data_IF_919723775104
#
_entry.id   IF_919723775104
#
_cell.length_a   1.000
_cell.length_b   1.000
_cell.length_c   1.000
_cell.angle_alpha   90.00
_cell.angle_beta   90.00
_cell.angle_gamma   90.00
#
_symmetry.space_group_name_H-M   'P 1'
#
loop_
_entity.id
_entity.type
_entity.pdbx_description
1 polymer ?
#
# COMPACT_ATOMS: atom_id res chain seq x y z
N UNK A 1 -23.24 -13.94 60.96
CA UNK A 1 -22.13 -13.01 60.60
C UNK A 1 -20.80 -13.75 60.04
N UNK A 2 -21.11 -14.30 58.73
CA UNK A 2 -20.09 -14.54 57.61
C UNK A 2 -19.94 -14.31 56.34
N UNK A 3 -18.90 -13.44 56.22
CA UNK A 3 -18.73 -12.49 54.80
C UNK A 3 -18.09 -13.73 53.84
N UNK A 4 -19.19 -13.54 52.59
CA UNK A 4 -18.65 -14.87 51.63
C UNK A 4 -17.61 -13.10 50.69
N UNK A 5 -16.62 -13.72 50.09
CA UNK A 5 -15.54 -13.00 49.51
C UNK A 5 -15.78 -14.11 48.11
N UNK A 6 -16.35 -13.63 46.90
CA UNK A 6 -16.36 -13.48 45.75
C UNK A 6 -14.92 -13.03 44.92
N UNK A 7 -14.30 -14.27 44.79
CA UNK A 7 -13.32 -13.45 43.24
C UNK A 7 -13.58 -14.06 42.58
N UNK A 8 -14.48 -13.09 41.56
CA UNK A 8 -14.45 -12.99 40.05
C UNK A 8 -13.22 -13.09 39.14
N UNK A 9 -12.95 -14.66 38.95
CA UNK A 9 -11.65 -14.87 37.97
C UNK A 9 -12.53 -15.27 36.68
N UNK A 10 -12.34 -13.53 35.48
CA UNK A 10 -13.16 -13.43 34.40
C UNK A 10 -12.04 -14.40 33.68
N UNK A 11 -12.29 -15.50 32.94
CA UNK A 11 -11.84 -16.27 31.79
C UNK A 11 -12.03 -15.91 30.58
N UNK A 12 -11.01 -15.03 30.11
CA UNK A 12 -11.34 -14.42 28.73
C UNK A 12 -10.79 -15.04 28.05
N UNK A 13 -11.26 -16.73 27.09
CA UNK A 13 -11.42 -17.12 26.00
C UNK A 13 -11.38 -16.59 25.23
N UNK A 14 -10.98 -15.96 24.55
CA UNK A 14 -11.23 -15.53 23.09
C UNK A 14 -11.49 -16.15 22.09
N UNK A 15 -12.72 -16.48 21.47
CA UNK A 15 -13.14 -17.60 20.23
C UNK A 15 -12.83 -16.97 19.15
N UNK A 16 -11.71 -17.96 18.67
CA UNK A 16 -11.47 -17.54 17.53
C UNK A 16 -11.99 -17.75 16.29
N UNK A 17 -13.09 -16.70 15.39
CA UNK A 17 -14.32 -17.37 14.44
C UNK A 17 -12.74 -17.44 13.23
N UNK A 18 -13.15 -18.89 12.80
CA UNK A 18 -12.83 -19.13 11.21
C UNK A 18 -14.05 -19.12 10.53
N UNK A 19 -13.30 -17.98 9.90
CA UNK A 19 -14.71 -18.14 8.27
C UNK A 19 -13.66 -18.59 7.16
N UNK A 20 -14.47 -20.18 7.01
CA UNK A 20 -14.03 -20.97 5.50
C UNK A 20 -14.74 -20.47 4.43
N UNK A 21 -13.92 -19.80 3.06
CA UNK A 21 -14.51 -19.89 1.71
C UNK A 21 -14.44 -21.03 1.00
N UNK A 22 -15.51 -21.20 0.36
CA UNK A 22 -15.65 -22.77 -0.23
C UNK A 22 -15.08 -22.04 -1.90
N UNK A 23 -14.25 -22.94 -2.53
CA UNK A 23 -14.11 -22.68 -3.73
C UNK A 23 -14.93 -22.77 -4.66
N UNK A 24 -14.99 -22.37 -6.31
CA UNK A 24 -16.41 -22.92 -7.01
C UNK A 24 -16.14 -24.51 -6.80
N UNK A 25 -15.53 -25.39 -6.62
CA UNK A 25 -16.14 -26.94 -6.52
C UNK A 25 -16.30 -27.32 -5.32
N UNK A 26 -16.50 -26.30 -4.65
CA UNK A 26 -17.17 -26.92 -2.97
C UNK A 26 -16.30 -27.77 -1.98
N UNK A 27 -14.83 -27.38 -2.35
CA UNK A 27 -14.10 -28.20 -1.56
C UNK A 27 -13.14 -26.98 -0.31
N UNK A 28 -13.03 -27.07 0.42
CA UNK A 28 -12.50 -26.67 1.66
C UNK A 28 -11.16 -25.69 1.62
N UNK A 29 -10.93 -24.34 1.14
CA UNK A 29 -9.71 -23.95 0.89
C UNK A 29 -8.80 -23.21 2.35
N UNK A 30 -8.41 -23.81 3.26
CA UNK A 30 -7.45 -23.73 4.30
C UNK A 30 -6.72 -22.05 3.62
N UNK A 31 -7.38 -20.89 3.80
CA UNK A 31 -5.94 -19.95 3.91
C UNK A 31 -5.32 -20.19 4.52
N UNK A 32 -4.15 -20.36 4.19
CA UNK A 32 -3.10 -19.89 5.11
C UNK A 32 -2.59 -18.46 5.44
N UNK A 33 -3.14 -17.68 6.78
CA UNK A 33 -2.48 -16.62 7.32
C UNK A 33 -1.14 -16.72 7.34
N UNK A 34 -0.40 -16.22 6.69
CA UNK A 34 0.96 -15.98 6.75
C UNK A 34 1.20 -15.46 7.99
N UNK A 35 1.22 -16.16 9.17
CA UNK A 35 2.32 -16.23 10.52
C UNK A 35 0.77 -15.66 11.46
N UNK A 36 0.40 -16.68 12.13
CA UNK A 36 -0.80 -16.20 13.13
C UNK A 36 0.26 -15.16 14.34
N UNK A 37 -0.31 -14.07 14.35
CA UNK A 37 0.85 -13.35 15.32
C UNK A 37 0.77 -13.06 16.90
N UNK A 38 1.25 -13.66 17.68
CA UNK A 38 1.69 -13.93 18.92
C UNK A 38 1.33 -12.40 19.19
N UNK A 39 0.64 -12.22 20.06
CA UNK A 39 0.39 -11.00 21.01
C UNK A 39 1.15 -10.25 21.83
N UNK A 40 2.76 -10.68 22.14
CA UNK A 40 3.67 -10.68 23.21
C UNK A 40 4.35 -9.92 21.85
N UNK A 41 5.06 -9.76 20.66
CA UNK A 41 5.85 -9.33 19.89
C UNK A 41 6.08 -8.10 20.24
N UNK A 42 7.65 -7.34 20.47
CA UNK A 42 7.82 -6.00 21.11
C UNK A 42 7.69 -5.39 19.71
N UNK A 43 7.01 -4.43 19.22
CA UNK A 43 7.09 -3.58 17.97
C UNK A 43 8.35 -2.99 17.57
N UNK A 44 8.25 -3.15 16.38
CA UNK A 44 10.06 -2.58 15.96
C UNK A 44 9.68 -1.24 15.40
N UNK A 45 10.64 -0.47 15.37
CA UNK A 45 10.84 0.91 15.22
C UNK A 45 11.61 1.24 14.05
N UNK A 46 11.26 2.69 13.69
CA UNK A 46 12.39 2.40 12.14
C UNK A 46 13.91 2.76 12.36
N UNK A 47 14.26 2.68 13.73
CA UNK A 47 15.91 1.98 14.32
C UNK A 47 16.12 0.70 14.11
N UNK A 48 15.22 0.00 14.18
CA UNK A 48 15.05 -1.37 14.05
C UNK A 48 15.31 -1.60 12.26
N UNK A 49 14.27 -0.61 11.54
CA UNK A 49 14.35 -1.18 10.29
C UNK A 49 15.89 -0.67 9.75
N UNK A 50 16.30 -0.12 10.23
CA UNK A 50 17.52 0.54 9.74
C UNK A 50 18.82 0.28 10.14
N UNK A 51 18.43 -0.81 11.10
CA UNK A 51 19.54 -1.17 11.65
C UNK A 51 19.42 -3.24 10.86
N UNK A 52 18.50 -3.41 10.13
CA UNK A 52 18.46 -4.65 8.96
C UNK A 52 19.74 -4.76 8.14
N UNK A 53 19.95 -5.67 7.53
CA UNK A 53 21.20 -5.89 6.72
C UNK A 53 20.44 -5.49 5.78
N UNK A 54 21.12 -4.89 4.86
CA UNK A 54 21.51 -4.51 3.18
C UNK A 54 20.46 -5.21 2.72
N UNK A 55 20.66 -6.60 2.39
CA UNK A 55 19.92 -7.51 1.91
C UNK A 55 18.81 -8.09 2.07
N UNK A 56 18.31 -7.79 3.31
CA UNK A 56 16.87 -7.57 3.46
C UNK A 56 15.67 -6.27 3.41
N UNK A 57 15.04 -7.12 2.53
CA UNK A 57 14.04 -6.29 2.03
C UNK A 57 12.65 -6.29 2.68
N UNK A 58 12.46 -4.92 3.64
CA UNK A 58 10.86 -4.83 4.12
C UNK A 58 10.29 -3.60 4.51
N UNK A 59 8.83 -3.94 4.50
CA UNK A 59 8.39 -2.41 4.90
C UNK A 59 7.95 -2.36 6.91
N UNK A 60 7.76 -1.55 7.43
CA UNK A 60 7.48 -1.39 8.64
C UNK A 60 5.91 -0.83 8.94
N UNK A 61 5.17 -1.84 8.77
CA UNK A 61 3.80 -0.77 9.02
C UNK A 61 3.09 -1.29 10.21
N UNK A 62 2.66 -0.36 11.34
CA UNK A 62 2.30 -0.77 12.68
C UNK A 62 3.00 -1.27 13.32
N UNK A 63 4.40 -0.94 13.80
CA UNK A 63 5.41 -1.53 13.82
C UNK A 63 5.93 -3.36 13.65
N UNK A 64 5.26 -3.27 12.89
CA UNK A 64 5.45 -5.08 12.22
C UNK A 64 6.10 -5.16 10.49
N UNK A 65 7.20 -5.35 10.60
CA UNK A 65 8.28 -5.96 9.81
C UNK A 65 7.22 -6.97 8.64
N UNK A 66 7.34 -6.31 6.85
CA UNK A 66 6.55 -7.14 6.01
C UNK A 66 7.47 -7.59 5.48
N UNK A 67 8.02 -8.90 4.95
CA UNK A 67 8.99 -8.82 3.61
C UNK A 67 8.44 -8.91 2.72
N UNK A 68 9.09 -7.51 1.50
CA UNK A 68 9.06 -7.90 0.32
C UNK A 68 9.83 -8.74 -0.86
N UNK A 69 9.15 -9.18 -1.63
CA UNK A 69 9.96 -9.95 -2.54
C UNK A 69 10.36 -9.13 -3.77
N UNK A 70 11.44 -9.74 -4.38
CA UNK A 70 11.64 -8.89 -5.82
C UNK A 70 10.75 -8.81 -6.57
N UNK A 71 10.59 -7.77 -7.17
CA UNK A 71 9.23 -7.82 -8.33
C UNK A 71 9.78 -8.44 -9.54
N UNK A 72 8.64 -8.61 -10.60
CA UNK A 72 8.84 -9.34 -11.99
C UNK A 72 9.39 -8.34 -13.00
N UNK A 73 10.08 -8.82 -13.39
CA UNK A 73 10.12 -8.01 -15.54
C UNK A 73 8.82 -6.95 -15.37
N UNK A 74 7.58 -7.52 -15.43
CA UNK A 74 6.81 -6.89 -15.95
C UNK A 74 6.14 -6.22 -15.24
N UNK A 75 6.21 -6.22 -13.80
CA UNK A 75 6.29 -5.42 -12.60
C UNK A 75 6.75 -4.20 -12.56
N UNK A 76 7.91 -4.09 -13.27
CA UNK A 76 8.76 -3.11 -13.52
C UNK A 76 8.57 -2.39 -14.46
N UNK A 77 8.66 -3.08 -15.83
CA UNK A 77 7.46 -2.27 -16.96
C UNK A 77 6.43 -1.71 -16.75
N UNK A 78 5.27 -2.15 -15.97
CA UNK A 78 4.67 -1.44 -15.25
C UNK A 78 4.93 -0.13 -14.20
N UNK A 79 5.39 -0.30 -13.51
CA UNK A 79 5.89 0.84 -12.74
C UNK A 79 6.99 1.90 -13.73
N UNK A 80 7.45 1.88 -14.52
CA UNK A 80 8.32 2.35 -15.34
C UNK A 80 7.28 3.24 -16.21
N UNK A 81 6.55 2.47 -17.35
CA UNK A 81 5.82 3.44 -18.13
C UNK A 81 4.85 4.10 -17.19
N UNK A 82 4.19 3.92 -16.38
CA UNK A 82 3.31 4.76 -15.59
C UNK A 82 4.23 5.84 -14.98
N UNK A 83 5.58 6.26 -14.35
CA UNK A 83 6.44 7.20 -14.10
C UNK A 83 6.49 8.38 -15.32
N UNK A 84 6.73 7.39 -16.33
CA UNK A 84 6.98 8.71 -17.63
C UNK A 84 5.89 9.00 -17.53
N UNK A 85 4.62 8.59 -17.70
CA UNK A 85 3.40 9.36 -18.27
C UNK A 85 3.15 10.55 -17.27
N UNK A 86 3.31 10.36 -15.93
CA UNK A 86 3.11 10.96 -14.69
C UNK A 86 4.29 11.89 -14.92
N UNK A 87 5.40 11.92 -14.79
CA UNK A 87 6.40 12.56 -14.95
C UNK A 87 6.35 13.47 -16.26
N UNK A 88 6.01 13.16 -17.25
CA UNK A 88 6.09 14.08 -18.50
C UNK A 88 4.94 14.96 -18.76
N UNK A 89 4.14 14.29 -18.02
CA UNK A 89 2.67 15.57 -17.46
C UNK A 89 2.98 16.63 -16.77
N UNK A 90 3.92 16.13 -15.09
CA UNK A 90 4.57 17.17 -14.75
C UNK A 90 5.35 18.44 -15.21
N UNK A 91 5.98 17.94 -15.99
CA UNK A 91 7.44 18.52 -16.77
C UNK A 91 6.68 19.68 -17.96
N UNK A 92 5.80 19.14 -18.46
CA UNK A 92 4.93 19.80 -19.42
C UNK A 92 4.37 21.14 -19.19
N UNK A 93 3.62 20.83 -17.73
CA UNK A 93 2.75 21.75 -16.92
C UNK A 93 3.49 22.62 -15.87
N UNK A 94 5.36 22.64 -16.53
CA UNK A 94 6.08 23.14 -15.23
C UNK A 94 5.86 23.28 -13.79
N UNK A 95 5.20 21.54 -13.53
CA UNK A 95 4.27 21.61 -12.19
C UNK A 95 5.45 21.36 -10.66
N UNK A 96 5.29 21.74 -9.64
CA UNK A 96 6.04 21.58 -8.67
C UNK A 96 6.36 19.94 -8.06
N UNK A 97 5.49 19.37 -8.63
CA UNK A 97 5.10 17.91 -7.90
C UNK A 97 6.78 17.02 -8.30
N UNK A 98 7.47 15.93 -7.93
CA UNK A 98 7.50 14.63 -8.12
C UNK A 98 7.59 13.89 -8.26
N UNK A 99 7.92 12.77 -9.08
CA UNK A 99 7.70 11.77 -8.83
C UNK A 99 9.25 11.20 -8.36
N UNK A 100 8.33 9.50 -7.69
CA UNK A 100 9.41 8.90 -7.37
C UNK A 100 9.19 7.39 -7.52
N UNK A 101 10.04 6.35 -7.75
CA UNK A 101 9.51 4.77 -7.91
C UNK A 101 10.85 4.06 -6.83
N UNK A 102 9.94 3.27 -6.11
CA UNK A 102 10.50 2.09 -5.30
C UNK A 102 12.29 2.00 -5.80
N UNK A 103 13.04 1.67 -5.23
CA UNK A 103 12.77 1.84 -3.76
C UNK A 103 13.35 2.95 -3.02
N UNK A 104 12.22 3.51 -1.97
CA UNK A 104 12.42 5.22 -2.30
C UNK A 104 11.56 5.07 -0.58
N UNK A 105 11.94 5.25 0.92
CA UNK A 105 11.39 4.99 2.31
C UNK A 105 10.45 6.69 2.08
N UNK A 106 9.23 6.23 2.49
CA UNK A 106 8.11 6.96 2.85
C UNK A 106 8.11 7.12 4.44
N UNK A 107 8.66 7.35 5.63
CA UNK A 107 8.12 7.67 6.69
C UNK A 107 6.77 8.39 7.09
N UNK A 108 5.56 6.95 6.56
CA UNK A 108 4.20 7.72 6.20
C UNK A 108 3.39 8.52 7.47
N UNK A 109 3.41 8.18 8.49
CA UNK A 109 2.70 8.43 9.46
C UNK A 109 3.52 9.49 10.59
N UNK A 110 4.97 10.05 10.32
CA UNK A 110 5.81 10.79 10.78
C UNK A 110 5.73 10.20 12.19
N UNK A 111 5.38 8.75 12.68
CA UNK A 111 5.69 8.48 14.04
C UNK A 111 7.41 7.80 13.64
N UNK A 112 7.10 6.61 14.51
CA UNK A 112 8.61 5.62 14.38
C UNK A 112 8.04 4.33 14.71
N UNK A 113 6.84 3.74 13.52
CA UNK A 113 6.32 3.01 13.78
C UNK A 113 6.26 2.73 12.09
N UNK A 114 6.17 3.19 11.11
CA UNK A 114 5.63 3.24 9.84
C UNK A 114 7.07 3.85 9.19
N UNK A 115 7.47 2.48 7.80
CA UNK A 115 7.97 2.65 7.09
C UNK A 115 7.79 2.57 5.60
N UNK A 116 7.26 2.91 4.58
CA UNK A 116 7.15 1.86 3.34
C UNK A 116 7.40 2.22 2.13
N UNK A 117 7.50 1.55 1.24
CA UNK A 117 8.26 2.01 -0.40
C UNK A 117 7.13 1.59 -1.22
N UNK A 118 6.32 2.53 -1.50
CA UNK A 118 5.33 2.24 -2.52
C UNK A 118 6.08 2.06 -3.86
N UNK A 119 5.31 1.50 -4.68
CA UNK A 119 6.32 1.26 -6.30
C UNK A 119 5.92 2.11 -6.94
N UNK A 120 4.96 3.47 -6.73
CA UNK A 120 5.41 4.61 -7.39
C UNK A 120 4.39 5.80 -6.43
N UNK A 121 5.04 6.90 -6.44
CA UNK A 121 4.48 7.80 -5.89
C UNK A 121 4.61 9.42 -6.50
N UNK A 122 4.09 10.52 -6.05
CA UNK A 122 3.71 11.79 -6.45
C UNK A 122 3.77 12.58 -5.15
N UNK A 123 4.90 13.55 -5.06
CA UNK A 123 5.00 14.40 -3.82
C UNK A 123 5.09 15.64 -4.28
N UNK A 124 4.21 16.56 -4.05
CA UNK A 124 3.98 17.83 -4.16
C UNK A 124 4.48 18.73 -3.18
N UNK A 125 4.67 18.45 -2.28
CA UNK A 125 5.07 19.08 -0.72
C UNK A 125 6.52 18.76 -1.11
N UNK A 126 7.40 20.13 -1.43
CA UNK A 126 9.08 19.75 -1.39
C UNK A 126 9.74 19.84 -0.37
N UNK A 127 8.97 20.21 0.88
CA UNK A 127 9.78 20.13 2.16
C UNK A 127 9.54 18.58 3.00
N UNK A 128 8.31 17.84 2.22
CA UNK A 128 8.81 16.65 2.53
C UNK A 128 9.47 15.78 2.31
N UNK A 129 10.38 16.10 0.97
CA UNK A 129 11.28 15.65 0.34
C UNK A 129 12.74 15.65 0.87
N UNK A 130 13.07 15.04 1.64
CA UNK A 130 14.64 14.75 2.19
C UNK A 130 15.50 14.02 1.36
N UNK A 131 16.63 14.17 1.71
CA UNK A 131 18.19 13.38 0.39
C UNK A 131 17.66 11.68 1.18
N UNK A 132 17.30 11.51 2.64
CA UNK A 132 17.08 10.86 2.74
C UNK A 132 15.98 9.77 2.61
N UNK A 133 14.76 10.27 2.55
CA UNK A 133 13.39 9.48 2.31
C UNK A 133 11.95 10.97 2.22
N UNK A 134 11.15 10.39 2.18
CA UNK A 134 10.13 11.29 2.19
C UNK A 134 9.66 11.13 3.84
N UNK A 135 9.09 12.31 4.20
CA UNK A 135 8.20 12.92 5.29
C UNK A 135 7.29 13.01 5.57
N UNK A 136 6.32 11.94 5.76
CA UNK A 136 5.16 12.19 5.67
C UNK A 136 3.87 12.22 4.47
N UNK A 137 2.50 11.91 4.31
CA UNK A 137 1.93 11.29 2.97
C UNK A 137 2.52 11.99 1.98
N UNK A 138 2.82 11.15 0.89
CA UNK A 138 2.51 11.84 -0.65
C UNK A 138 0.97 12.40 -1.24
N UNK A 139 1.22 13.15 -2.08
CA UNK A 139 -0.24 13.40 -2.44
C UNK A 139 -0.86 12.06 -3.50
N UNK A 140 0.09 11.47 -4.23
CA UNK A 140 -0.75 10.56 -4.84
C UNK A 140 0.37 8.95 -4.69
N UNK A 141 -0.33 7.66 -4.20
CA UNK A 141 -0.10 6.87 -4.54
C UNK A 141 -0.21 5.74 -5.26
N UNK A 142 0.69 4.30 -5.90
CA UNK A 142 0.42 3.78 -6.93
C UNK A 142 1.20 2.42 -6.45
N UNK A 143 0.59 1.52 -6.34
CA UNK A 143 0.94 0.08 -6.11
C UNK A 143 0.71 -0.51 -7.30
N UNK A 144 1.65 -1.54 -8.17
CA UNK A 144 1.71 -2.84 -9.06
C UNK A 144 1.23 -3.91 -8.05
N UNK A 145 0.34 -4.25 -7.99
CA UNK A 145 -0.11 -5.31 -6.80
C UNK A 145 0.19 -6.76 -7.49
N UNK A 146 0.92 -7.39 -7.00
CA UNK A 146 1.27 -9.19 -7.70
C UNK A 146 0.16 -10.05 -6.55
N UNK A 147 0.26 -11.83 -6.80
CA UNK A 147 0.30 -12.38 -6.24
C UNK A 147 0.50 -12.29 -4.39
N UNK A 148 1.77 -12.11 -3.97
CA UNK A 148 2.05 -11.86 -2.88
C UNK A 148 1.86 -10.74 -2.15
N UNK A 149 1.24 -9.22 -3.24
CA UNK A 149 1.82 -8.16 -2.29
C UNK A 149 0.15 -7.65 -1.85
N UNK A 150 -1.08 -8.58 -2.80
CA UNK A 150 -2.34 -8.04 -3.41
C UNK A 150 -3.29 -8.15 -1.90
N UNK A 151 -2.70 -8.71 -0.78
CA UNK A 151 -3.48 -8.58 0.26
C UNK A 151 -3.45 -7.36 0.88
N UNK A 152 -1.71 -7.12 1.46
CA UNK A 152 -1.31 -6.39 2.25
C UNK A 152 -1.81 -4.40 1.30
N UNK A 153 -1.54 -4.52 0.26
CA UNK A 153 -2.12 -3.44 -0.87
C UNK A 153 -3.58 -3.14 -0.54
N UNK A 154 -4.58 -4.03 -0.60
CA UNK A 154 -6.06 -3.97 -0.66
C UNK A 154 -6.42 -3.71 0.41
N UNK A 155 -5.96 -3.87 1.62
CA UNK A 155 -6.22 -3.86 2.93
C UNK A 155 -5.21 -2.84 3.95
N UNK A 156 -4.31 -3.29 4.18
CA UNK A 156 -3.50 -2.70 5.24
C UNK A 156 -2.78 -1.33 4.30
N UNK A 157 -2.37 -1.33 3.13
CA UNK A 157 -1.20 -0.12 3.07
C UNK A 157 -2.82 0.92 2.79
N UNK A 158 -3.76 0.58 2.05
CA UNK A 158 -5.13 0.86 1.79
C UNK A 158 -5.46 1.91 3.35
N UNK A 159 -5.60 1.44 4.31
CA UNK A 159 -6.07 2.13 5.19
C UNK A 159 -4.86 2.67 5.75
N UNK A 160 -3.56 2.42 5.68
CA UNK A 160 -3.11 3.64 6.00
C UNK A 160 -2.58 4.56 5.32
N UNK A 161 -2.52 4.58 3.87
CA UNK A 161 -2.44 5.44 3.04
C UNK A 161 -3.64 6.67 3.32
N UNK A 162 -4.54 6.26 3.48
CA UNK A 162 -5.92 6.95 4.09
C UNK A 162 -6.04 7.53 5.04
N UNK A 163 -5.48 7.32 5.89
CA UNK A 163 -5.33 7.40 7.48
C UNK A 163 -4.40 8.89 7.65
N UNK A 164 -3.27 8.59 6.51
CA UNK A 164 -2.18 9.14 6.43
C UNK A 164 -2.09 10.51 5.74
N UNK A 165 -3.14 10.93 5.34
CA UNK A 165 -3.59 11.91 4.34
C UNK A 165 -2.83 11.59 3.01
N UNK A 166 -2.84 10.87 2.16
CA UNK A 166 -2.54 10.40 1.02
C UNK A 166 -4.19 10.98 0.08
N UNK A 167 -3.91 11.29 -1.10
CA UNK A 167 -5.21 11.98 -1.81
C UNK A 167 -6.07 11.07 -2.71
N UNK A 168 -4.79 10.34 -3.23
CA UNK A 168 -5.35 9.54 -4.47
C UNK A 168 -4.57 8.18 -4.20
N UNK A 169 -5.01 7.06 -4.43
CA UNK A 169 -4.28 5.61 -4.45
C UNK A 169 -4.99 4.55 -5.21
N UNK A 170 -3.63 4.27 -6.24
CA UNK A 170 -4.23 3.56 -7.10
C UNK A 170 -3.67 2.11 -7.22
N UNK A 171 -4.61 0.50 -7.51
CA UNK A 171 -4.18 -0.47 -7.03
C UNK A 171 -3.93 -0.57 -8.77
N UNK A 172 -2.54 -1.47 -9.55
CA UNK A 172 -2.94 -1.67 -10.11
C UNK A 172 -2.45 -3.28 -10.53
N UNK A 173 -3.40 -3.89 -11.43
CA UNK A 173 -3.03 -5.52 -10.87
C UNK A 173 -3.06 -5.98 -12.63
N UNK A 174 -2.04 -6.15 -13.19
CA UNK A 174 -1.45 -6.27 -14.78
C UNK A 174 -1.66 -8.04 -14.66
N UNK A 175 -2.58 -8.86 -13.78
CA UNK A 175 -3.07 -9.98 -13.79
C UNK A 175 -4.72 -10.43 -14.26
N UNK A 176 -5.03 -9.23 -13.70
CA UNK A 176 -6.62 -9.24 -13.85
C UNK A 176 -6.94 -7.88 -14.51
N UNK A 177 -5.87 -7.13 -15.33
CA UNK A 177 -6.06 -6.29 -16.48
C UNK A 177 -7.02 -4.93 -15.53
N UNK A 178 -6.84 -4.74 -14.89
CA UNK A 178 -8.03 -4.03 -13.47
C UNK A 178 -6.64 -2.45 -12.91
N UNK A 179 -7.58 -1.21 -12.78
CA UNK A 179 -6.85 -0.22 -12.10
C UNK A 179 -8.14 -0.24 -11.06
N UNK A 180 -7.85 0.04 -9.94
CA UNK A 180 -8.74 0.81 -8.35
C UNK A 180 -8.30 1.78 -8.08
N UNK A 181 -9.55 2.83 -7.97
CA UNK A 181 -8.89 3.72 -7.85
C UNK A 181 -9.60 4.76 -6.79
N UNK A 182 -8.84 5.42 -5.67
CA UNK A 182 -9.56 5.73 -4.31
C UNK A 182 -9.09 7.50 -4.82
N UNK A 183 -9.87 7.86 -4.31
CA UNK A 183 -10.01 9.61 -4.26
C UNK A 183 -10.53 9.84 -2.70
N UNK A 184 -9.62 9.86 -1.91
CA UNK A 184 -10.04 9.78 -0.35
C UNK A 184 -10.51 11.23 -0.21
N UNK A 185 -10.27 12.39 -0.78
CA UNK A 185 -10.75 14.16 -0.24
C UNK A 185 -12.43 13.76 -1.20
N UNK A 186 -12.71 12.43 -2.38
CA UNK A 186 -14.06 12.75 -2.69
C UNK A 186 -14.85 11.74 -2.31
N UNK A 187 -14.71 10.79 -2.03
CA UNK A 187 -15.11 9.94 -1.88
C UNK A 187 -14.47 8.65 -1.30
N UNK A 188 -15.27 8.08 0.24
CA UNK A 188 -14.92 6.64 0.82
C UNK A 188 -14.62 5.31 -0.59
N UNK A 189 -15.82 5.54 -1.58
CA UNK A 189 -15.69 4.15 -2.80
C UNK A 189 -14.71 4.59 -3.53
N UNK A 190 -14.39 3.38 -4.16
CA UNK A 190 -13.59 3.36 -5.37
C UNK A 190 -14.18 3.55 -6.42
N UNK A 191 -13.39 3.64 -7.26
CA UNK A 191 -13.73 3.72 -8.99
C UNK A 191 -12.85 2.41 -9.67
N UNK A 192 -13.55 1.74 -10.27
CA UNK A 192 -13.13 0.80 -10.95
C UNK A 192 -13.17 0.87 -12.37
N UNK A 193 -11.66 0.40 -13.21
CA UNK A 193 -11.00 0.55 -14.52
C UNK A 193 -10.46 -0.74 -15.00
N UNK A 194 -11.05 -0.85 -16.20
CA UNK A 194 -10.18 -1.93 -17.04
C UNK A 194 -9.12 -1.16 -17.99
N UNK A 195 -8.06 -2.41 -18.46
CA UNK A 195 -6.96 -1.74 -19.13
C UNK A 195 -7.32 -1.28 -20.50
N UNK A 196 -8.66 -1.71 -20.77
CA UNK A 196 -9.31 -0.79 -21.78
C UNK A 196 -9.58 0.76 -21.83
N UNK A 197 -9.81 1.39 -20.30
CA UNK A 197 -9.99 2.36 -19.57
C UNK A 197 -9.26 3.35 -20.27
N UNK A 198 -9.33 4.58 -20.12
CA UNK A 198 -8.60 5.80 -19.60
C UNK A 198 -8.79 6.61 -18.54
N UNK A 199 -7.85 6.35 -17.70
CA UNK A 199 -8.20 6.76 -16.27
C UNK A 199 -7.92 8.15 -15.88
N UNK A 200 -8.16 9.08 -15.39
CA UNK A 200 -7.91 10.13 -14.98
C UNK A 200 -7.13 10.31 -13.65
N UNK A 201 -6.22 11.02 -13.41
CA UNK A 201 -5.53 11.20 -12.37
C UNK A 201 -6.25 12.44 -11.81
N UNK A 202 -6.68 12.34 -10.47
CA UNK A 202 -7.37 13.09 -9.44
C UNK A 202 -6.88 14.12 -9.14
N UNK A 203 -5.67 13.84 -8.79
CA UNK A 203 -4.58 14.83 -8.05
C UNK A 203 -4.42 16.52 -8.81
N UNK A 204 -4.23 16.43 -10.35
CA UNK A 204 -4.57 17.00 -11.47
C UNK A 204 -5.86 17.23 -11.67
N UNK A 205 -7.04 17.03 -11.25
CA UNK A 205 -8.66 17.17 -11.29
C UNK A 205 -8.95 16.63 -12.92
N UNK A 206 -7.89 15.82 -13.24
CA UNK A 206 -8.36 14.60 -14.54
C UNK A 206 -7.50 15.09 -15.53
N UNK A 207 -7.00 16.32 -15.48
CA UNK A 207 -5.77 16.87 -16.67
C UNK A 207 -4.90 15.77 -17.44
N UNK A 208 -4.16 14.93 -16.37
CA UNK A 208 -3.99 14.17 -16.80
C UNK A 208 -4.77 12.73 -16.46
N UNK A 209 -3.75 12.22 -18.03
CA UNK A 209 -4.86 10.47 -18.30
C UNK A 209 -3.87 9.92 -18.33
N UNK A 210 -4.26 8.56 -18.66
CA UNK A 210 -3.51 7.59 -18.59
C UNK A 210 -4.59 6.67 -19.69
N UNK A 211 -3.89 6.31 -20.75
CA UNK A 211 -4.28 5.59 -21.80
C UNK A 211 -3.94 4.32 -21.26
N UNK A 212 -4.86 3.29 -20.59
CA UNK A 212 -3.80 2.29 -20.13
C UNK A 212 -3.92 0.89 -21.42
N UNK A 213 -5.19 0.94 -22.43
CA UNK A 213 -4.72 0.32 -23.63
C UNK A 213 -3.42 0.77 -24.13
N UNK A 214 -2.97 1.57 -24.46
CA UNK A 214 -1.87 2.04 -25.11
C UNK A 214 -0.57 1.57 -24.63
N UNK A 215 -0.61 1.64 -23.08
CA UNK A 215 0.49 1.39 -22.36
C UNK A 215 0.65 0.00 -21.76
N UNK A 216 -0.29 -0.79 -22.29
CA UNK A 216 -0.34 -2.44 -22.60
C UNK A 216 0.53 -3.26 -23.81
N UNK A 217 -0.08 -2.31 -25.02
CA UNK A 217 0.54 -2.81 -25.91
C UNK A 217 2.14 -2.16 -25.95
N UNK A 218 2.78 -1.46 -25.08
CA UNK A 218 4.31 -1.41 -25.00
C UNK A 218 5.09 -1.78 -24.24
N UNK A 219 4.18 -3.09 -23.02
CA UNK A 219 4.96 -4.13 -22.08
C UNK A 219 4.83 -5.28 -22.67
#
# INVERSE_FOLDING_TARGET
MQENDFSDTTDNTKQTDFRYTLNQTGQECEVHETSAYKADEELKTIQDYYALPDDERVELIDGRFYAMSAPTVNHQDWVLELAVVLKEFIDKHKGNCKVHIAPCDVRLDRDDYTMVQPDLMICCKRDQITEKRIEGAPDFVLEVTSPSSAYLDRHKKLQKYRDAGVREYWIVDPQKETVTVYHFEKSVEPTYYTFADIVPVGIYGGECQIDFAQLHEKI
#
